data_IF_000388049283
#
_entry.id   IF_000388049283
#
_cell.length_a   1.000
_cell.length_b   1.000
_cell.length_c   1.000
_cell.angle_alpha   90.00
_cell.angle_beta   90.00
_cell.angle_gamma   90.00
#
_symmetry.space_group_name_H-M   'P 1'
#
loop_
_entity.id
_entity.type
_entity.pdbx_description
1 polymer ?
#
# COMPACT_ATOMS: atom_id res chain seq x y z
N UNK A 1 20.91 -6.72 -1.34
CA UNK A 1 19.85 -5.86 -1.63
C UNK A 1 18.38 -6.37 -1.16
N UNK A 2 18.05 -6.78 -2.96
CA UNK A 2 16.76 -7.68 -2.91
C UNK A 2 16.93 -8.57 -2.10
N UNK A 3 17.01 -9.72 -1.38
CA UNK A 3 17.45 -10.76 -0.76
C UNK A 3 17.42 -10.31 0.86
N UNK A 4 17.61 -8.70 0.68
CA UNK A 4 17.70 -8.29 2.75
C UNK A 4 16.27 -7.85 2.78
N UNK A 5 15.58 -7.17 1.66
CA UNK A 5 14.39 -6.67 1.61
C UNK A 5 13.41 -7.87 1.77
N UNK A 6 13.56 -8.85 0.91
CA UNK A 6 12.70 -10.53 1.15
C UNK A 6 12.92 -11.09 2.27
N UNK A 7 13.50 -10.47 3.35
CA UNK A 7 13.86 -11.43 4.93
C UNK A 7 13.07 -10.15 5.99
N UNK A 8 12.87 -9.01 4.96
CA UNK A 8 11.81 -8.14 5.83
C UNK A 8 9.95 -8.68 5.49
N UNK A 9 9.98 -8.91 4.40
CA UNK A 9 8.75 -9.23 3.75
C UNK A 9 8.56 -10.70 4.20
N UNK A 10 9.25 -11.62 4.68
CA UNK A 10 9.10 -13.11 5.34
C UNK A 10 9.05 -12.74 6.62
N UNK A 11 9.09 -11.71 7.23
CA UNK A 11 9.05 -11.63 8.50
C UNK A 11 10.27 -12.24 9.21
N UNK A 12 11.10 -12.02 8.58
CA UNK A 12 12.84 -12.59 9.56
C UNK A 12 13.29 -11.57 10.24
N UNK A 13 13.02 -10.11 9.69
CA UNK A 13 13.42 -8.96 10.75
C UNK A 13 12.14 -8.35 11.04
N UNK A 14 12.50 -7.70 11.69
CA UNK A 14 11.10 -6.52 12.34
C UNK A 14 10.63 -5.92 11.31
N UNK A 15 9.50 -5.29 11.30
CA UNK A 15 9.27 -4.35 10.23
C UNK A 15 9.37 -2.92 10.83
N UNK A 16 9.50 -2.58 12.15
CA UNK A 16 10.59 -1.91 12.35
C UNK A 16 11.70 -1.11 11.59
N UNK A 17 12.27 -2.47 11.40
CA UNK A 17 13.94 -1.95 10.65
C UNK A 17 13.84 -1.40 9.38
N UNK A 18 14.51 -0.31 9.28
CA UNK A 18 14.51 0.49 8.00
C UNK A 18 15.42 0.17 7.13
N UNK A 19 15.72 -0.16 6.21
CA UNK A 19 16.93 -0.52 4.88
C UNK A 19 16.57 0.29 3.41
N UNK A 20 17.80 1.31 3.64
CA UNK A 20 17.60 2.50 2.84
C UNK A 20 19.38 1.98 1.87
N UNK A 21 18.79 2.05 0.76
CA UNK A 21 19.98 2.15 -0.23
C UNK A 21 20.32 3.49 -0.91
N UNK A 22 21.42 3.98 -0.63
CA UNK A 22 21.81 4.61 -1.76
C UNK A 22 22.64 4.51 -2.60
N UNK A 23 22.06 4.76 -3.57
CA UNK A 23 22.92 4.65 -5.10
C UNK A 23 23.76 5.60 -5.45
N UNK A 24 23.92 6.80 -5.50
CA UNK A 24 24.61 8.15 -5.15
C UNK A 24 25.77 7.65 -4.68
N UNK A 25 25.46 7.86 -3.12
CA UNK A 25 26.56 7.51 -1.89
C UNK A 25 27.45 6.29 -2.40
N UNK A 26 26.41 5.12 -2.59
CA UNK A 26 27.17 3.41 -2.72
C UNK A 26 27.07 3.43 -1.15
N UNK A 27 25.98 3.17 -0.48
CA UNK A 27 25.55 3.52 0.50
C UNK A 27 24.62 2.18 1.32
N UNK A 28 24.57 1.49 2.42
CA UNK A 28 23.51 0.57 2.41
C UNK A 28 23.32 0.71 4.12
N UNK A 29 22.21 1.73 4.24
CA UNK A 29 21.67 2.03 5.55
C UNK A 29 20.85 1.36 6.49
N UNK A 30 21.06 1.23 7.71
CA UNK A 30 19.95 0.32 8.23
C UNK A 30 19.94 1.36 9.58
N UNK A 31 18.59 1.32 10.30
CA UNK A 31 17.88 1.45 11.04
C UNK A 31 17.05 1.22 11.39
N UNK A 32 17.39 1.04 13.17
CA UNK A 32 16.75 -0.03 14.23
C UNK A 32 16.62 0.89 15.71
N UNK A 33 16.75 2.12 15.50
CA UNK A 33 16.42 2.70 16.00
C UNK A 33 14.67 3.35 16.72
N UNK A 34 14.20 3.61 18.19
CA UNK A 34 13.10 4.19 18.18
C UNK A 34 12.64 5.18 18.10
N UNK A 35 11.22 5.92 17.62
CA UNK A 35 10.59 7.29 17.18
C UNK A 35 10.53 7.35 15.90
N UNK A 36 11.11 6.82 15.00
CA UNK A 36 11.03 6.85 13.68
C UNK A 36 9.05 6.64 13.31
N UNK A 37 8.63 7.59 12.23
CA UNK A 37 7.65 7.48 11.96
C UNK A 37 7.20 6.43 10.94
N UNK A 38 6.13 5.10 10.78
CA UNK A 38 6.54 4.49 9.53
C UNK A 38 4.72 4.61 9.20
N UNK A 39 4.64 4.47 7.97
CA UNK A 39 3.54 4.70 7.24
C UNK A 39 3.11 3.25 6.76
N UNK A 40 2.13 2.54 7.10
CA UNK A 40 1.83 1.24 6.23
C UNK A 40 1.16 1.40 4.80
N UNK A 41 2.27 0.86 4.06
CA UNK A 41 1.33 0.77 2.49
C UNK A 41 1.69 -0.37 1.57
N UNK A 42 0.63 -0.98 0.83
CA UNK A 42 0.89 -2.05 0.03
C UNK A 42 1.80 -2.33 -0.75
N UNK A 43 2.16 -3.38 -0.63
CA UNK A 43 3.52 -3.59 -1.68
C UNK A 43 2.99 -4.35 -3.06
N UNK A 44 3.95 -4.18 -4.00
CA UNK A 44 3.94 -4.18 -5.29
C UNK A 44 4.78 -5.57 -6.00
N UNK A 45 4.19 -6.11 -6.60
CA UNK A 45 4.92 -7.19 -7.18
C UNK A 45 5.92 -6.78 -8.15
N UNK A 46 7.35 -6.61 -7.55
CA UNK A 46 8.89 -5.97 -8.14
C UNK A 46 9.49 -6.98 -9.81
N UNK A 47 9.11 -8.60 -9.40
CA UNK A 47 9.89 -9.50 -10.33
C UNK A 47 8.60 -10.12 -10.72
N UNK A 48 8.75 -10.50 -11.60
CA UNK A 48 8.33 -11.77 -13.11
C UNK A 48 9.14 -12.84 -12.30
N UNK A 49 8.00 -14.08 -11.46
CA UNK A 49 8.04 -15.39 -11.48
C UNK A 49 8.30 -15.70 -12.22
N UNK A 50 9.72 -15.96 -12.82
CA UNK A 50 10.35 -16.96 -13.69
C UNK A 50 10.50 -18.20 -13.51
N UNK A 51 10.43 -18.72 -11.79
CA UNK A 51 10.93 -19.97 -11.55
C UNK A 51 10.32 -20.12 -9.83
N UNK A 52 9.47 -20.98 -10.08
CA UNK A 52 8.96 -21.53 -8.87
C UNK A 52 7.60 -21.40 -8.28
N UNK A 53 6.38 -21.82 -9.32
CA UNK A 53 4.97 -22.07 -8.83
C UNK A 53 4.88 -23.15 -8.20
N UNK A 54 5.99 -24.20 -8.09
CA UNK A 54 5.65 -25.11 -7.13
C UNK A 54 5.91 -24.77 -5.78
N UNK A 55 7.19 -24.28 -5.28
CA UNK A 55 7.53 -23.88 -3.94
C UNK A 55 6.96 -22.89 -3.06
N UNK A 56 6.88 -21.80 -3.73
CA UNK A 56 5.76 -20.51 -3.32
C UNK A 56 4.28 -21.13 -3.21
N UNK A 57 3.44 -22.15 -3.75
CA UNK A 57 2.59 -22.89 -3.01
C UNK A 57 2.14 -23.43 -1.82
N UNK A 58 3.76 -24.19 -1.83
CA UNK A 58 3.90 -24.86 -0.73
C UNK A 58 4.26 -24.17 0.29
N UNK A 59 4.90 -23.18 0.53
CA UNK A 59 5.02 -21.95 1.32
C UNK A 59 3.70 -21.30 1.42
N UNK A 60 2.65 -20.83 0.68
CA UNK A 60 1.64 -20.27 0.88
C UNK A 60 1.17 -21.51 1.18
N UNK A 61 0.83 -22.37 1.14
CA UNK A 61 0.02 -23.87 1.43
C UNK A 61 -0.23 -23.88 2.95
N UNK A 62 1.21 -23.41 3.86
CA UNK A 62 1.60 -23.70 5.11
C UNK A 62 1.01 -22.66 6.02
N UNK A 63 0.77 -21.51 5.69
CA UNK A 63 0.31 -20.36 5.92
C UNK A 63 -1.13 -20.09 5.30
N UNK A 64 -2.18 -20.78 4.81
CA UNK A 64 -3.32 -20.59 4.35
C UNK A 64 -3.39 -19.51 3.27
N UNK A 65 -2.57 -19.02 2.71
CA UNK A 65 -2.39 -17.62 1.48
C UNK A 65 -2.55 -18.33 0.07
N UNK A 66 -2.82 -17.62 -0.79
CA UNK A 66 -3.25 -18.16 -2.21
C UNK A 66 -2.16 -18.16 -2.74
N UNK A 67 -1.73 -19.50 -4.16
CA UNK A 67 -0.14 -19.52 -4.63
C UNK A 67 -0.12 -17.83 -5.67
N UNK A 68 1.23 -17.26 -5.79
CA UNK A 68 1.90 -16.03 -6.37
C UNK A 68 1.21 -16.67 -7.68
N UNK A 69 0.19 -16.11 -8.53
CA UNK A 69 0.30 -16.10 -9.53
C UNK A 69 0.48 -14.82 -10.65
N UNK A 70 1.30 -13.92 -9.50
CA UNK A 70 1.23 -12.32 -9.95
C UNK A 70 2.37 -11.48 -11.14
N UNK A 71 2.27 -11.49 -11.89
CA UNK A 71 2.51 -10.52 -13.12
C UNK A 71 3.10 -9.62 -12.20
N UNK A 72 4.25 -8.98 -12.97
CA UNK A 72 5.02 -7.60 -12.26
C UNK A 72 4.21 -6.28 -12.65
N UNK A 73 3.98 -5.58 -10.87
CA UNK A 73 3.10 -4.63 -11.00
C UNK A 73 2.05 -4.63 -10.67
N UNK A 74 1.89 -5.88 -10.12
CA UNK A 74 0.12 -6.62 -9.36
C UNK A 74 0.62 -6.05 -8.08
N UNK A 75 -0.73 -5.81 -7.09
CA UNK A 75 -0.13 -6.20 -5.60
C UNK A 75 -0.16 -7.26 -5.06
N UNK A 76 0.64 -7.66 -4.32
CA UNK A 76 0.99 -8.81 -3.55
C UNK A 76 -0.84 -9.26 -2.94
N UNK A 77 -1.87 -8.04 -2.18
CA UNK A 77 -2.96 -8.42 -2.20
C UNK A 77 -3.86 -8.82 -2.82
N UNK A 78 -4.37 -9.74 -2.30
CA UNK A 78 -5.23 -11.00 -3.36
C UNK A 78 -6.86 -10.73 -2.75
N UNK A 79 -7.62 -11.38 -4.33
CA UNK A 79 -8.86 -11.02 -3.39
C UNK A 79 -9.32 -11.97 -2.22
N UNK A 80 -8.47 -13.10 -2.21
CA UNK A 80 -8.53 -14.19 -1.31
C UNK A 80 -8.50 -13.82 0.17
N UNK A 81 -7.19 -13.09 -0.09
CA UNK A 81 -6.77 -12.53 1.24
C UNK A 81 -7.98 -11.58 1.91
N UNK A 82 -8.32 -10.94 1.07
CA UNK A 82 -9.85 -9.74 1.59
C UNK A 82 -10.66 -10.70 2.33
N UNK A 83 -11.10 -11.99 1.07
CA UNK A 83 -12.44 -12.88 1.54
C UNK A 83 -12.09 -13.42 3.20
N UNK A 84 -10.82 -13.76 3.83
CA UNK A 84 -10.26 -14.26 4.90
C UNK A 84 -10.50 -13.27 5.79
N UNK A 85 -10.48 -12.12 5.56
CA UNK A 85 -10.44 -11.18 6.47
C UNK A 85 -11.95 -10.46 6.41
N UNK A 86 -12.52 -10.46 5.31
CA UNK A 86 -14.10 -10.50 5.50
C UNK A 86 -14.96 -11.27 6.70
N UNK A 87 -14.63 -13.03 6.33
CA UNK A 87 -15.07 -14.28 6.85
C UNK A 87 -14.80 -13.91 8.65
N UNK A 88 -13.67 -13.18 8.90
CA UNK A 88 -12.90 -13.49 10.38
C UNK A 88 -14.02 -11.81 10.89
N UNK A 89 -14.23 -10.67 10.30
CA UNK A 89 -14.79 -9.30 10.84
C UNK A 89 -16.09 -10.01 10.96
N UNK A 90 -17.07 -10.92 9.90
CA UNK A 90 -17.87 -11.73 10.02
C UNK A 90 -17.85 -12.64 11.50
N UNK A 91 -16.96 -12.74 12.33
CA UNK A 91 -17.56 -13.95 13.16
C UNK A 91 -17.81 -15.42 12.52
N UNK A 92 -17.22 -15.49 11.10
CA UNK A 92 -17.54 -17.37 10.47
C UNK A 92 -16.52 -18.11 10.93
N UNK A 93 -15.63 -17.59 11.20
CA UNK A 93 -13.95 -18.36 11.86
C UNK A 93 -14.60 -18.83 13.05
N UNK A 94 -14.37 -20.73 13.26
CA UNK A 94 -14.21 -21.72 14.36
C UNK A 94 -13.83 -21.01 15.62
N UNK A 95 -14.13 -20.85 16.68
CA UNK A 95 -13.82 -20.38 18.19
C UNK A 95 -12.74 -20.92 18.67
N UNK A 96 -11.63 -20.08 18.31
CA UNK A 96 -9.44 -20.97 18.61
C UNK A 96 -9.08 -21.12 17.66
N UNK A 97 -9.20 -21.02 16.69
CA UNK A 97 -8.12 -20.52 15.38
C UNK A 97 -7.93 -19.08 15.63
N UNK A 98 -6.58 -18.93 15.40
CA UNK A 98 -6.17 -17.45 15.76
C UNK A 98 -5.96 -16.61 14.00
N UNK A 99 -6.50 -15.53 14.76
CA UNK A 99 -6.85 -14.50 13.85
C UNK A 99 -5.76 -13.90 12.81
N UNK A 100 -6.13 -14.43 11.31
CA UNK A 100 -5.21 -13.62 10.45
C UNK A 100 -4.97 -11.67 10.69
N UNK A 101 -6.05 -11.19 10.92
CA UNK A 101 -6.12 -9.88 11.34
C UNK A 101 -5.08 -8.65 10.73
N UNK A 102 -4.64 -7.87 10.91
CA UNK A 102 -3.71 -6.74 10.80
C UNK A 102 -2.20 -7.85 10.39
N UNK A 103 -1.66 -8.25 11.65
CA UNK A 103 -0.33 -8.85 11.60
C UNK A 103 -0.40 -10.16 10.59
N UNK A 104 -1.19 -10.62 10.46
CA UNK A 104 -1.36 -11.76 8.89
C UNK A 104 -1.11 -10.69 7.44
N UNK A 105 -1.02 -9.91 7.71
CA UNK A 105 -1.03 -8.84 6.80
C UNK A 105 0.63 -8.69 6.09
N UNK A 106 1.05 -8.52 7.46
CA UNK A 106 2.21 -7.70 7.61
C UNK A 106 3.16 -8.96 7.31
N UNK A 107 2.76 -9.82 7.82
CA UNK A 107 3.48 -11.57 7.95
C UNK A 107 3.71 -11.71 6.90
N UNK A 108 2.78 -11.83 5.94
CA UNK A 108 2.56 -11.87 4.65
C UNK A 108 3.11 -11.47 3.35
N UNK A 109 3.67 -10.26 3.88
CA UNK A 109 4.16 -9.52 3.11
C UNK A 109 3.04 -8.25 2.14
N UNK A 110 2.18 -8.38 1.92
CA UNK A 110 1.21 -7.38 1.90
C UNK A 110 1.06 -5.94 2.10
N UNK A 111 1.34 -5.67 3.19
CA UNK A 111 2.42 -4.70 3.59
C UNK A 111 3.11 -4.66 4.51
N UNK A 112 3.45 -3.52 3.76
CA UNK A 112 5.42 -3.11 4.25
C UNK A 112 4.93 -1.64 5.16
N UNK A 113 6.32 -1.55 6.25
CA UNK A 113 6.09 -0.16 6.62
C UNK A 113 7.05 0.41 6.36
N UNK A 114 6.46 1.71 6.08
CA UNK A 114 7.63 2.48 4.79
C UNK A 114 8.06 3.53 5.86
N UNK A 115 9.13 3.76 6.23
CA UNK A 115 9.95 5.11 6.96
C UNK A 115 10.09 6.58 6.33
N UNK A 116 9.87 7.30 7.13
CA UNK A 116 10.15 8.55 6.07
C UNK A 116 11.50 8.95 5.07
N UNK A 117 13.05 7.95 5.72
CA UNK A 117 13.79 8.06 4.40
C UNK A 117 14.04 6.98 3.86
N UNK A 118 13.20 5.70 4.18
CA UNK A 118 13.12 4.57 2.70
C UNK A 118 11.88 5.64 1.81
N UNK A 119 10.87 6.04 2.14
CA UNK A 119 10.29 6.60 1.02
C UNK A 119 11.10 7.42 0.00
N UNK A 120 12.31 8.12 -0.06
CA UNK A 120 13.11 8.97 -0.74
C UNK A 120 13.73 7.45 -1.87
N UNK A 121 13.45 6.66 -1.83
CA UNK A 121 13.88 5.19 -2.35
C UNK A 121 12.51 4.39 -3.07
N UNK A 122 11.73 5.45 -2.31
CA UNK A 122 10.33 4.21 -2.92
C UNK A 122 9.28 4.80 -4.14
N UNK A 123 8.71 3.88 -4.94
CA UNK A 123 7.71 4.69 -6.18
C UNK A 123 6.24 4.30 -5.76
N UNK A 124 5.74 5.09 -4.88
CA UNK A 124 4.01 4.30 -4.55
C UNK A 124 3.20 5.49 -5.46
N UNK A 125 2.41 4.20 -5.91
CA UNK A 125 1.17 5.11 -6.64
C UNK A 125 0.10 4.92 -6.06
N UNK A 126 -1.15 6.17 -6.08
CA UNK A 126 -1.79 6.54 -5.55
C UNK A 126 -3.52 5.73 -5.33
N UNK A 127 -3.56 4.69 -6.40
CA UNK A 127 -4.58 4.40 -6.65
C UNK A 127 -4.57 2.83 -7.02
N UNK A 128 -4.95 1.59 -7.46
CA UNK A 128 -4.79 0.42 -7.99
C UNK A 128 -4.79 0.70 -9.23
N UNK A 129 -5.84 1.40 -9.68
CA UNK A 129 -5.92 1.95 -11.41
C UNK A 129 -4.25 2.22 -12.13
N UNK A 130 -3.83 3.27 -11.18
CA UNK A 130 -2.61 3.72 -11.42
C UNK A 130 -1.62 2.98 -11.94
N UNK A 131 -1.95 1.12 -11.64
CA UNK A 131 -0.85 0.08 -11.78
C UNK A 131 -1.65 -0.67 -12.82
N UNK A 132 -2.71 -0.32 -12.88
CA UNK A 132 -3.21 -1.14 -14.31
C UNK A 132 -3.08 -0.66 -15.44
N UNK A 133 -2.88 0.75 -15.30
CA UNK A 133 -2.79 1.98 -16.14
C UNK A 133 -1.17 1.59 -16.58
N UNK A 134 -0.51 1.64 -15.80
CA UNK A 134 0.94 1.45 -15.67
C UNK A 134 1.17 -0.04 -16.60
N UNK A 135 0.61 -1.18 -16.63
CA UNK A 135 0.94 -2.28 -16.89
C UNK A 135 0.42 -2.51 -18.14
N UNK A 136 -0.47 -1.38 -18.91
CA UNK A 136 -0.99 -2.19 -20.10
C UNK A 136 0.08 -0.97 -21.00
N UNK A 137 0.07 0.54 -20.42
CA UNK A 137 1.47 1.25 -20.89
C UNK A 137 2.90 0.57 -21.23
N UNK A 138 3.01 -0.76 -20.44
CA UNK A 138 4.21 -1.10 -20.30
C UNK A 138 4.11 -2.34 -21.36
N UNK A 139 2.79 -2.99 -22.32
CA UNK A 139 2.17 -4.05 -22.74
C UNK A 139 2.48 -3.00 -24.38
N UNK A 140 2.71 -1.61 -24.40
CA UNK A 140 2.82 -0.94 -25.57
C UNK A 140 1.42 -0.43 -25.84
N UNK A 141 0.57 -0.55 -25.36
CA UNK A 141 -0.91 0.68 -25.37
C UNK A 141 -0.66 1.58 -25.20
N UNK A 142 -0.68 2.24 -26.05
CA UNK A 142 -0.75 4.16 -25.79
C UNK A 142 -2.54 4.30 -25.14
N UNK A 143 -2.30 4.35 -24.20
CA UNK A 143 -3.10 5.32 -23.79
C UNK A 143 -3.34 6.56 -23.00
N UNK A 144 -3.96 7.02 -24.15
CA UNK A 144 -3.86 8.81 -23.61
C UNK A 144 -5.14 8.25 -22.14
N UNK A 145 -4.43 9.42 -21.35
CA UNK A 145 -5.38 9.58 -19.86
C UNK A 145 -6.99 9.91 -19.93
N UNK A 146 -7.25 10.37 -21.56
CA UNK A 146 -8.51 11.03 -21.78
C UNK A 146 -9.49 9.42 -22.13
N UNK A 147 -8.98 7.99 -22.69
CA UNK A 147 -9.15 6.87 -23.11
C UNK A 147 -9.65 6.33 -22.06
N UNK A 148 -8.73 5.80 -21.21
CA UNK A 148 -8.91 4.91 -19.92
C UNK A 148 -10.35 5.50 -19.08
N UNK A 149 -10.26 6.53 -18.97
CA UNK A 149 -11.86 6.69 -18.37
C UNK A 149 -12.61 7.78 -19.30
N UNK A 150 -13.15 7.44 -20.52
CA UNK A 150 -13.50 8.37 -21.45
C UNK A 150 -15.15 7.64 -21.53
N UNK A 151 -15.30 6.42 -20.55
CA UNK A 151 -17.13 6.23 -20.30
C UNK A 151 -17.05 6.56 -18.79
N UNK A 152 -16.44 7.12 -18.60
CA UNK A 152 -16.84 7.66 -16.93
C UNK A 152 -16.87 9.16 -16.18
N UNK A 153 -18.14 9.54 -15.94
CA UNK A 153 -18.52 10.47 -15.41
C UNK A 153 -17.51 11.94 -15.79
N UNK A 154 -18.20 13.01 -16.51
CA UNK A 154 -17.87 14.02 -17.09
C UNK A 154 -17.36 15.28 -15.47
N UNK A 155 -18.01 14.51 -14.14
CA UNK A 155 -17.88 15.14 -13.33
C UNK A 155 -16.54 14.84 -12.45
N UNK A 156 -15.51 14.07 -12.62
CA UNK A 156 -14.93 13.18 -12.05
C UNK A 156 -13.14 13.91 -11.50
N UNK A 157 -12.95 13.52 -10.34
CA UNK A 157 -11.64 14.73 -10.25
C UNK A 157 -10.77 14.63 -11.18
N UNK A 158 -9.86 15.35 -12.07
CA UNK A 158 -9.15 15.56 -12.74
C UNK A 158 -7.61 14.93 -12.09
N UNK A 159 -7.43 13.19 -12.84
CA UNK A 159 -5.95 12.77 -12.43
C UNK A 159 -4.78 13.07 -12.97
N UNK A 160 -3.76 12.95 -12.43
CA UNK A 160 -2.57 13.47 -12.91
C UNK A 160 -1.97 12.84 -14.11
N UNK A 161 -1.21 13.03 -14.84
CA UNK A 161 -0.86 12.41 -16.10
C UNK A 161 -0.16 11.46 -15.76
N UNK A 162 -0.20 10.25 -15.97
CA UNK A 162 1.36 9.23 -16.03
C UNK A 162 2.20 9.35 -16.51
N UNK A 163 3.21 9.80 -15.78
CA UNK A 163 4.57 9.56 -16.29
C UNK A 163 5.12 8.77 -17.21
N UNK A 164 5.09 8.88 -18.65
CA UNK A 164 5.67 7.31 -19.11
C UNK A 164 7.22 6.80 -19.42
N UNK A 165 7.86 8.16 -18.53
CA UNK A 165 9.49 7.34 -18.24
C UNK A 165 9.44 6.72 -16.65
N UNK A 166 8.13 6.43 -16.32
CA UNK A 166 8.51 5.54 -15.16
C UNK A 166 8.49 4.39 -14.91
N UNK A 167 9.83 3.93 -14.40
CA UNK A 167 10.37 2.24 -14.48
C UNK A 167 9.55 1.25 -13.70
N UNK A 168 9.31 1.24 -12.83
CA UNK A 168 8.24 0.58 -12.05
C UNK A 168 7.89 1.28 -10.49
N UNK A 169 6.41 0.71 -10.02
CA UNK A 169 5.97 0.73 -8.74
C UNK A 169 6.80 -0.07 -8.03
N UNK A 170 6.76 0.21 -6.78
CA UNK A 170 6.89 -0.60 -5.50
C UNK A 170 6.08 -0.33 -4.82
N UNK A 171 5.35 0.72 -4.62
CA UNK A 171 4.37 0.57 -3.10
C UNK A 171 3.01 1.19 -4.07
N UNK A 172 2.27 0.76 -3.35
CA UNK A 172 0.33 1.45 -3.44
C UNK A 172 0.19 2.11 -2.24
N UNK A 173 -0.40 3.47 -2.47
CA UNK A 173 -0.64 3.72 -1.03
C UNK A 173 -2.28 3.00 -0.46
N UNK A 174 -2.79 2.77 0.64
CA UNK A 174 -4.18 2.05 1.15
C UNK A 174 -5.17 2.97 0.89
N UNK A 175 -4.98 4.24 1.48
CA UNK A 175 -6.28 5.26 0.47
C UNK A 175 -5.65 6.64 0.79
N UNK A 176 -6.07 7.45 -0.19
CA UNK A 176 -5.42 8.89 0.46
C UNK A 176 -5.54 9.54 1.51
N UNK A 177 -6.82 9.68 1.78
CA UNK A 177 -7.64 9.88 2.90
C UNK A 177 -6.98 9.40 4.40
N UNK A 178 -6.04 8.59 4.18
CA UNK A 178 -5.26 8.30 5.69
C UNK A 178 -4.27 9.44 5.96
N UNK A 179 -3.74 10.00 4.92
CA UNK A 179 -2.79 11.38 4.89
C UNK A 179 -3.72 12.38 6.17
N UNK A 180 -4.71 12.33 6.23
CA UNK A 180 -5.82 13.60 7.09
C UNK A 180 -5.08 12.77 8.49
N UNK A 181 -5.51 14.01 9.80
CA UNK A 181 -5.27 14.07 11.28
C UNK A 181 -6.66 13.35 11.33
N UNK A 182 -7.27 13.25 12.74
CA UNK A 182 -8.26 12.79 13.23
C UNK A 182 -9.04 14.16 13.34
N UNK A 183 -8.59 15.31 13.65
CA UNK A 183 -9.80 16.61 13.68
C UNK A 183 -10.28 16.92 12.01
N UNK A 184 -9.31 16.14 10.88
CA UNK A 184 -9.63 16.84 9.49
C UNK A 184 -10.20 15.81 8.90
N UNK A 185 -10.33 14.24 9.22
CA UNK A 185 -11.49 13.25 8.97
C UNK A 185 -12.52 13.39 9.46
N UNK A 186 -12.91 13.61 10.17
CA UNK A 186 -14.41 14.18 10.65
C UNK A 186 -15.03 15.46 9.42
N UNK A 187 -14.05 16.17 9.17
CA UNK A 187 -14.93 17.24 8.40
C UNK A 187 -15.04 16.77 6.63
N UNK A 188 -16.66 16.70 6.43
CA UNK A 188 -17.16 16.27 5.17
C UNK A 188 -16.27 17.35 4.08
N UNK A 189 -16.33 16.27 2.87
CA UNK A 189 -15.65 16.52 1.43
C UNK A 189 -14.66 17.70 1.74
N UNK A 190 -13.19 16.76 2.88
CA UNK A 190 -12.09 18.02 2.97
C UNK A 190 -11.89 18.52 1.43
N UNK A 191 -11.68 17.48 0.47
CA UNK A 191 -10.92 17.66 -0.78
C UNK A 191 -11.50 19.06 -1.49
N UNK A 192 -12.88 19.21 -1.09
CA UNK A 192 -13.72 19.93 -1.87
C UNK A 192 -13.69 21.75 -1.70
N UNK A 193 -13.11 21.62 0.29
CA UNK A 193 -12.91 22.87 0.31
C UNK A 193 -11.86 23.93 0.40
N UNK A 194 -11.81 24.89 0.81
CA UNK A 194 -10.75 25.66 0.61
C UNK A 194 -9.65 25.44 1.98
N UNK A 195 -8.40 24.92 1.75
CA UNK A 195 -7.35 24.31 2.49
C UNK A 195 -7.40 25.37 3.77
N UNK A 196 -7.51 26.51 4.40
CA UNK A 196 -7.57 27.49 5.28
C UNK A 196 -8.81 27.20 5.87
N UNK A 197 -9.78 26.57 5.29
CA UNK A 197 -10.77 26.42 6.11
C UNK A 197 -11.32 25.35 6.72
N UNK A 198 -10.43 23.77 6.28
CA UNK A 198 -10.02 22.93 6.85
C UNK A 198 -9.30 22.76 8.29
N UNK A 199 -8.21 23.88 7.96
CA UNK A 199 -7.38 24.16 9.06
C UNK A 199 -8.12 24.58 10.23
N UNK A 200 -9.41 26.06 9.65
CA UNK A 200 -10.02 26.52 10.84
C UNK A 200 -10.91 25.48 11.63
N UNK A 201 -11.67 24.76 11.01
CA UNK A 201 -12.71 23.80 11.76
C UNK A 201 -11.85 22.48 12.36
N UNK A 202 -10.63 21.96 11.50
CA UNK A 202 -9.58 21.34 12.43
C UNK A 202 -9.09 21.75 14.46
N UNK A 203 -9.14 23.23 13.63
CA UNK A 203 -9.02 24.10 15.26
C UNK A 203 -10.00 24.16 15.78
N UNK A 204 -11.30 24.69 15.47
CA UNK A 204 -12.04 24.89 16.10
C UNK A 204 -13.28 23.94 16.65
N UNK A 205 -12.88 22.32 15.77
CA UNK A 205 -13.49 21.11 16.66
C UNK A 205 -13.03 20.93 17.82
N UNK A 206 -11.88 20.90 18.35
CA UNK A 206 -11.52 20.95 19.73
C UNK A 206 -12.38 21.61 20.59
N UNK A 207 -13.02 22.34 20.42
CA UNK A 207 -13.79 23.15 21.76
C UNK A 207 -14.82 22.66 21.12
N UNK A 208 -15.54 21.69 20.85
CA UNK A 208 -17.10 21.24 20.18
C UNK A 208 -17.70 20.87 21.41
N UNK A 209 -18.64 21.13 22.20
CA UNK A 209 -19.16 20.74 23.26
C UNK A 209 -20.02 18.91 22.74
N UNK A 210 -19.89 18.02 23.42
CA UNK A 210 -20.46 16.65 23.26
C UNK A 210 -20.42 15.51 24.57
N UNK A 211 -21.12 14.46 24.44
CA UNK A 211 -20.61 13.65 25.52
C UNK A 211 -19.42 13.72 25.53
N UNK A 212 -18.57 13.18 26.72
CA UNK A 212 -17.13 12.81 26.80
C UNK A 212 -17.14 11.56 27.90
N UNK A 213 -16.18 10.93 27.82
CA UNK A 213 -15.83 9.74 28.64
C UNK A 213 -14.25 9.73 29.42
#
# INVERSE_FOLDING_TARGET
VSQVVDTRRRALLKFEVSLVRDIRDREFKIFSDAGRIMRPVFTVQQDDDEGGADDAAAAAAAVGAPPPSSQRGQLILTKDVIRILEAEQANLVPPGTERFGWDGLVHSGCIEYLDAEEEETAMICMTPEDLEAYRLQKQGFAIEPEDLFAGDDLNRRVRTRINPTTHMYTHCEIHPSMLLGVCASIIPFPDHNQSPRNTYQSAMGKQAMGFFL
#
